data_IF_085121239687
#
_entry.id   IF_085121239687
#
_cell.length_a   1.000
_cell.length_b   1.000
_cell.length_c   1.000
_cell.angle_alpha   90.00
_cell.angle_beta   90.00
_cell.angle_gamma   90.00
#
_symmetry.space_group_name_H-M   'P 1'
#
loop_
_entity.id
_entity.type
_entity.pdbx_description
1 polymer ?
#
# COMPACT_ATOMS: atom_id res chain seq x y z
N UNK A 1 3.75 -21.35 18.81
CA UNK A 1 2.38 -20.41 19.06
C UNK A 1 3.06 -18.83 19.55
N UNK A 2 3.94 -18.51 20.35
CA UNK A 2 4.57 -17.23 20.57
C UNK A 2 5.20 -16.96 19.10
N UNK A 3 5.65 -17.04 18.17
CA UNK A 3 6.39 -16.96 17.45
C UNK A 3 5.05 -16.40 15.91
N UNK A 4 4.26 -17.29 16.20
CA UNK A 4 3.46 -16.83 15.29
C UNK A 4 2.59 -15.56 15.61
N UNK A 5 2.35 -15.36 17.02
CA UNK A 5 1.53 -14.24 17.46
C UNK A 5 2.39 -12.78 17.17
N UNK A 6 3.93 -13.31 17.54
CA UNK A 6 4.80 -11.92 17.69
C UNK A 6 4.84 -11.57 15.93
N UNK A 7 4.81 -12.45 15.04
CA UNK A 7 4.56 -11.95 13.46
C UNK A 7 3.37 -11.41 12.95
N UNK A 8 2.26 -11.92 13.83
CA UNK A 8 0.77 -11.10 13.80
C UNK A 8 1.07 -9.91 14.23
N UNK A 9 1.35 -9.59 15.41
CA UNK A 9 1.31 -8.42 16.09
C UNK A 9 2.49 -7.61 15.31
N UNK A 10 3.73 -8.11 15.10
CA UNK A 10 4.51 -6.66 14.03
C UNK A 10 4.09 -6.69 12.56
N UNK A 11 3.44 -7.83 11.99
CA UNK A 11 2.44 -7.21 10.86
C UNK A 11 1.65 -6.19 10.83
N UNK A 12 0.50 -6.23 12.44
CA UNK A 12 -0.32 -5.69 12.18
C UNK A 12 -0.08 -3.87 12.59
N UNK A 13 1.46 -3.97 13.66
CA UNK A 13 2.05 -2.61 13.65
C UNK A 13 2.44 -1.86 12.73
N UNK A 14 2.75 -2.26 10.84
CA UNK A 14 3.26 -2.23 10.48
C UNK A 14 1.84 -1.72 9.33
N UNK A 15 1.19 -2.86 9.32
CA UNK A 15 -0.11 -2.62 8.21
C UNK A 15 -1.26 -1.48 8.73
N UNK A 16 -1.19 -1.24 9.84
CA UNK A 16 -2.28 -0.84 10.66
C UNK A 16 -2.23 0.86 10.07
N UNK A 17 -1.26 1.50 9.89
CA UNK A 17 -0.44 3.21 9.60
C UNK A 17 -1.35 3.31 8.40
N UNK A 18 -2.24 4.61 8.45
CA UNK A 18 -2.88 5.01 6.99
C UNK A 18 -1.57 5.04 6.11
N UNK A 19 -1.43 4.31 4.98
CA UNK A 19 -0.45 4.55 3.84
C UNK A 19 -1.67 4.89 2.53
N UNK A 20 -0.59 4.85 1.31
CA UNK A 20 -1.52 5.11 0.22
C UNK A 20 -2.26 3.89 -0.19
N UNK A 21 -1.77 2.72 -0.12
CA UNK A 21 -2.51 1.54 0.23
C UNK A 21 -3.79 0.90 0.41
N UNK A 22 -3.68 1.48 1.62
CA UNK A 22 -4.87 1.48 2.58
C UNK A 22 -6.17 2.18 2.25
N UNK A 23 -5.54 3.55 2.14
CA UNK A 23 -6.68 4.76 1.78
C UNK A 23 -7.54 4.42 0.54
N UNK A 24 -6.46 4.14 -0.75
CA UNK A 24 -7.14 3.61 -1.70
C UNK A 24 -8.18 2.49 -1.58
N UNK A 25 -7.51 1.49 -1.09
CA UNK A 25 -8.52 0.13 -0.65
C UNK A 25 -9.59 0.55 -0.29
N UNK A 26 -9.81 1.49 1.23
CA UNK A 26 -11.26 1.69 1.42
C UNK A 26 -11.64 2.76 0.64
N UNK A 27 -11.44 3.40 -0.27
CA UNK A 27 -11.99 3.89 -1.42
C UNK A 27 -12.93 3.06 -2.33
N UNK A 28 -12.45 1.88 -2.25
CA UNK A 28 -12.95 0.88 -3.31
C UNK A 28 -14.07 0.35 -2.43
N UNK A 29 -13.49 0.24 -1.30
CA UNK A 29 -14.77 -0.65 0.26
C UNK A 29 -16.14 0.24 0.07
N UNK A 30 -15.90 1.57 -0.14
CA UNK A 30 -16.69 2.41 0.63
C UNK A 30 -17.53 2.23 -1.04
N UNK A 31 -16.65 2.19 -2.16
CA UNK A 31 -17.66 2.26 -3.85
C UNK A 31 -18.02 0.92 -3.81
N UNK A 32 -18.04 0.01 -2.94
CA UNK A 32 -18.13 -1.49 -3.40
C UNK A 32 -17.48 -1.62 -4.41
N UNK A 33 -16.50 -1.58 -5.16
CA UNK A 33 -16.02 -1.46 -6.62
C UNK A 33 -14.65 -2.02 -6.18
N UNK A 34 -14.62 -3.33 -6.89
CA UNK A 34 -13.76 -4.69 -7.34
C UNK A 34 -12.48 -4.68 -5.64
N UNK A 35 -13.06 -4.45 -4.74
CA UNK A 35 -13.07 -5.00 -3.61
C UNK A 35 -12.15 -6.49 -3.13
N UNK A 36 -12.73 -7.35 -3.67
CA UNK A 36 -12.07 -8.30 -3.89
C UNK A 36 -10.82 -8.53 -4.70
N UNK A 37 -10.67 -8.09 -5.86
CA UNK A 37 -9.59 -7.92 -6.50
C UNK A 37 -8.50 -6.73 -6.16
N UNK A 38 -9.14 -5.93 -5.18
CA UNK A 38 -7.98 -4.92 -4.84
C UNK A 38 -7.46 -5.51 -3.53
N UNK A 39 -7.93 -6.08 -2.38
CA UNK A 39 -7.91 -6.88 -1.20
C UNK A 39 -6.63 -8.18 -1.81
N UNK A 40 -7.06 -9.03 -3.05
CA UNK A 40 -5.99 -10.16 -2.79
C UNK A 40 -4.64 -9.55 -3.31
N UNK A 41 -4.85 -8.57 -4.86
CA UNK A 41 -3.39 -8.03 -5.07
C UNK A 41 -2.36 -7.59 -4.10
N UNK A 42 -3.17 -6.75 -2.68
CA UNK A 42 -2.47 -6.30 -1.85
C UNK A 42 -2.08 -7.54 -1.31
N UNK A 43 -2.69 -8.45 -0.51
CA UNK A 43 -2.36 -9.93 0.16
C UNK A 43 -1.26 -10.58 -0.88
N UNK A 44 -1.43 -11.08 -1.69
CA UNK A 44 -0.40 -11.66 -2.55
C UNK A 44 0.79 -10.44 -2.51
N UNK A 45 0.52 -9.49 -3.01
CA UNK A 45 2.04 -8.25 -2.51
C UNK A 45 2.85 -8.59 -1.15
N UNK A 46 2.27 -8.91 -0.04
CA UNK A 46 2.51 -9.49 1.19
C UNK A 46 2.77 -10.67 1.23
N UNK A 47 2.25 -11.37 0.52
CA UNK A 47 2.65 -13.17 0.97
C UNK A 47 4.49 -13.25 0.14
N UNK A 48 4.28 -12.60 -1.02
CA UNK A 48 5.28 -11.97 -1.90
C UNK A 48 6.86 -11.82 -1.34
N UNK A 49 6.76 -10.30 -1.21
CA UNK A 49 7.65 -9.41 -0.19
C UNK A 49 7.97 -10.23 1.02
N UNK A 50 7.05 -10.80 2.26
CA UNK A 50 7.13 -11.15 3.08
C UNK A 50 8.12 -12.88 3.27
N UNK A 51 7.13 -13.14 2.21
CA UNK A 51 8.18 -14.55 1.96
C UNK A 51 10.06 -14.20 1.85
N UNK A 52 9.98 -13.19 0.88
CA UNK A 52 11.09 -12.95 0.31
C UNK A 52 12.31 -12.53 1.28
N UNK A 53 11.39 -11.51 2.19
CA UNK A 53 12.04 -11.19 3.72
C UNK A 53 12.59 -12.15 4.65
N UNK A 54 11.94 -12.38 5.19
CA UNK A 54 11.63 -13.42 6.28
C UNK A 54 12.82 -14.77 5.74
N UNK A 55 12.30 -15.40 4.41
CA UNK A 55 13.26 -16.71 4.08
C UNK A 55 14.93 -16.30 3.56
N UNK A 56 14.92 -14.71 4.11
CA UNK A 56 16.48 -14.24 3.55
C UNK A 56 16.80 -13.97 2.00
N UNK A 57 16.28 -14.03 1.21
CA UNK A 57 16.32 -13.50 0.04
C UNK A 57 15.84 -11.97 -0.39
N UNK A 58 15.60 -11.31 0.63
CA UNK A 58 15.77 -9.81 0.81
C UNK A 58 16.75 -9.30 0.96
N UNK A 59 18.16 -9.89 0.82
CA UNK A 59 19.03 -9.19 0.56
C UNK A 59 19.15 -8.88 -0.72
N UNK A 60 19.00 -9.91 -2.05
CA UNK A 60 18.85 -9.57 -3.26
C UNK A 60 18.45 -8.04 -3.76
N UNK A 61 16.91 -7.90 -2.78
CA UNK A 61 16.61 -6.54 -3.21
C UNK A 61 17.58 -5.06 -3.23
N UNK A 62 18.00 -5.36 -1.39
CA UNK A 62 18.71 -4.41 -0.46
C UNK A 62 20.43 -3.48 -1.19
N UNK A 63 20.45 -4.47 -2.28
CA UNK A 63 21.89 -4.60 -2.93
C UNK A 63 22.04 -4.09 -4.57
N UNK A 64 20.87 -3.51 -4.76
CA UNK A 64 20.97 -2.61 -6.18
C UNK A 64 19.73 -1.48 -5.85
N UNK A 65 21.13 -0.90 -5.83
CA UNK A 65 20.61 1.12 -5.60
C UNK A 65 20.07 1.66 -6.76
N UNK A 66 20.30 0.96 -8.20
CA UNK A 66 20.13 1.75 -9.31
C UNK A 66 18.24 1.19 -9.57
N UNK A 67 18.19 0.02 -9.31
CA UNK A 67 16.54 -0.68 -9.11
C UNK A 67 15.72 0.58 -8.57
N UNK A 68 16.24 0.10 -7.23
CA UNK A 68 15.60 1.06 -6.24
C UNK A 68 15.36 2.88 -6.31
N UNK A 69 16.28 3.35 -7.53
CA UNK A 69 16.16 4.80 -7.67
C UNK A 69 14.88 5.34 -8.73
N UNK A 70 14.95 4.22 -10.04
CA UNK A 70 14.43 3.93 -11.02
C UNK A 70 13.35 3.68 -10.34
N UNK A 71 12.36 2.87 -9.49
CA UNK A 71 11.82 2.37 -8.96
C UNK A 71 11.02 3.97 -8.02
N UNK A 72 11.43 4.33 -7.48
CA UNK A 72 11.27 5.60 -6.43
C UNK A 72 10.78 6.69 -7.50
N UNK A 73 11.45 6.93 -8.24
CA UNK A 73 11.44 8.09 -9.73
C UNK A 73 9.83 7.86 -9.62
N UNK A 74 9.37 6.48 -10.67
CA UNK A 74 8.12 6.30 -11.04
C UNK A 74 7.55 5.80 -10.15
N UNK A 75 7.50 5.69 -9.37
CA UNK A 75 6.58 5.65 -7.86
C UNK A 75 5.85 7.30 -7.79
N UNK A 76 7.02 8.55 -7.91
CA UNK A 76 7.05 9.55 -7.58
C UNK A 76 6.36 10.42 -8.74
N UNK A 77 6.45 9.88 -9.87
CA UNK A 77 5.82 10.58 -11.01
C UNK A 77 3.94 9.95 -10.72
N UNK A 78 4.20 8.86 -10.39
CA UNK A 78 2.36 7.93 -10.65
C UNK A 78 1.98 8.70 -9.34
N UNK A 79 2.35 9.17 -8.04
CA UNK A 79 1.92 9.43 -7.32
C UNK A 79 1.05 10.53 -7.12
N UNK A 80 2.38 11.61 -7.50
CA UNK A 80 2.07 12.93 -8.10
C UNK A 80 0.74 13.09 -8.61
N UNK A 81 0.94 12.46 -10.36
CA UNK A 81 -0.33 12.54 -10.92
C UNK A 81 -1.66 11.83 -10.28
N UNK A 82 -1.32 11.33 -9.79
CA UNK A 82 -2.96 10.13 -9.01
C UNK A 82 -3.10 11.19 -7.74
N UNK A 83 -2.22 11.84 -6.68
CA UNK A 83 -2.61 12.66 -5.98
C UNK A 83 -3.25 13.93 -6.23
N UNK A 84 -2.83 14.42 -7.70
CA UNK A 84 -3.42 15.29 -8.08
C UNK A 84 -5.09 15.38 -8.61
N UNK A 85 -4.96 14.37 -9.00
CA UNK A 85 -6.21 13.88 -9.81
C UNK A 85 -7.48 13.36 -8.28
N UNK A 86 -6.95 13.40 -7.37
CA UNK A 86 -7.59 13.38 -6.31
C UNK A 86 -7.92 14.76 -5.72
N UNK A 87 -7.08 15.63 -5.92
CA UNK A 87 -7.19 17.44 -5.64
C UNK A 87 -8.67 17.93 -6.63
N UNK A 88 -8.25 17.65 -7.77
CA UNK A 88 -8.83 17.89 -8.86
C UNK A 88 -10.52 17.34 -8.68
N UNK A 89 -10.53 16.00 -8.05
CA UNK A 89 -12.08 15.40 -7.77
C UNK A 89 -12.37 15.77 -6.42
N UNK A 90 -11.96 16.83 -5.63
CA UNK A 90 -12.92 17.79 -4.64
C UNK A 90 -13.74 18.80 -5.70
N UNK A 91 -13.02 19.45 -6.24
CA UNK A 91 -13.46 20.79 -6.92
C UNK A 91 -14.62 20.27 -7.65
N UNK A 92 -14.53 19.05 -8.69
CA UNK A 92 -15.17 18.22 -9.57
C UNK A 92 -16.43 17.65 -9.23
N UNK A 93 -16.74 17.26 -7.89
CA UNK A 93 -17.95 16.78 -6.99
C UNK A 93 -19.01 17.67 -6.55
N UNK A 94 -19.53 17.88 -8.27
CA UNK A 94 -20.10 19.08 -7.58
C UNK A 94 -21.76 18.75 -8.14
N UNK A 95 -21.74 16.88 -8.98
CA UNK A 95 -22.92 16.66 -9.41
C UNK A 95 -22.73 15.54 -7.94
N UNK A 96 -23.95 15.52 -7.32
CA UNK A 96 -24.48 14.91 -6.41
C UNK A 96 -24.18 13.40 -7.16
N UNK A 97 -23.84 12.08 -6.04
CA UNK A 97 -24.02 10.96 -6.77
C UNK A 97 -25.35 10.16 -7.33
N UNK A 98 -25.96 11.24 -8.35
CA UNK A 98 -26.54 10.18 -9.25
C UNK A 98 -25.36 9.20 -9.60
N UNK A 99 -25.99 7.79 -9.27
CA UNK A 99 -25.27 6.40 -9.54
C UNK A 99 -25.43 6.25 -10.91
N UNK A 100 -24.90 6.68 -11.83
CA UNK A 100 -24.79 6.02 -13.58
C UNK A 100 -23.49 5.88 -13.29
N UNK A 101 -23.54 4.47 -14.21
CA UNK A 101 -22.20 3.24 -14.29
C UNK A 101 -21.41 4.55 -14.94
N UNK A 102 -20.61 5.06 -15.51
CA UNK A 102 -19.89 6.58 -16.08
C UNK A 102 -18.66 6.41 -15.66
N UNK A 103 -18.98 6.39 -14.04
CA UNK A 103 -17.57 6.74 -13.42
C UNK A 103 -17.10 5.71 -12.78
N UNK A 104 -17.43 4.51 -12.97
CA UNK A 104 -17.06 3.24 -12.45
C UNK A 104 -15.09 2.92 -12.85
N UNK A 105 -14.52 2.91 -11.62
CA UNK A 105 -13.33 2.64 -11.71
C UNK A 105 -12.83 1.35 -12.25
N UNK A 106 -12.49 0.72 -13.82
CA UNK A 106 -12.33 -0.55 -14.70
C UNK A 106 -11.52 -1.05 -13.56
N UNK A 107 -11.75 -2.35 -13.36
CA UNK A 107 -10.98 -3.26 -13.34
C UNK A 107 -9.77 -2.87 -13.53
N UNK A 108 -9.22 -2.92 -14.33
CA UNK A 108 -7.74 -2.78 -15.05
C UNK A 108 -7.38 -2.04 -13.94
N UNK A 109 -7.65 -0.57 -14.13
CA UNK A 109 -7.05 0.61 -13.30
C UNK A 109 -7.06 0.34 -11.80
N UNK A 110 -8.13 0.03 -11.43
CA UNK A 110 -7.89 -0.62 -9.88
C UNK A 110 -6.59 -1.12 -9.58
N UNK A 111 -6.83 -2.27 -10.53
CA UNK A 111 -5.22 -3.01 -10.23
C UNK A 111 -4.13 -2.52 -10.56
N UNK A 112 -3.50 -1.26 -11.22
CA UNK A 112 -3.15 -1.36 -12.18
C UNK A 112 -2.62 0.09 -11.20
N UNK A 113 -3.40 0.48 -10.36
CA UNK A 113 -2.97 1.86 -9.06
C UNK A 113 -2.59 0.98 -7.78
N UNK A 114 -3.33 -0.23 -7.63
CA UNK A 114 -2.98 -0.42 -6.57
C UNK A 114 -1.46 -1.41 -6.56
N UNK A 115 -1.33 -1.60 -8.13
CA UNK A 115 0.09 -2.26 -8.17
C UNK A 115 1.07 -1.55 -8.23
N UNK A 116 0.98 -0.43 -8.74
CA UNK A 116 1.73 0.71 -8.71
C UNK A 116 2.04 1.39 -7.34
N UNK A 117 0.61 1.19 -6.57
CA UNK A 117 1.08 2.00 -5.20
C UNK A 117 1.37 1.18 -4.33
N UNK A 118 1.38 -0.46 -4.01
CA UNK A 118 2.40 -1.01 -3.64
C UNK A 118 4.00 -1.64 -4.05
N UNK A 119 4.04 -1.76 -5.55
CA UNK A 119 5.23 -2.34 -5.97
C UNK A 119 6.14 -0.81 -6.18
N UNK A 120 5.77 0.41 -6.49
CA UNK A 120 6.78 1.29 -6.81
C UNK A 120 6.93 2.55 -5.67
N UNK A 121 6.30 1.94 -4.58
CA UNK A 121 7.00 2.50 -2.96
C UNK A 121 7.73 1.52 -2.66
N UNK A 122 9.05 2.15 -2.56
CA UNK A 122 10.60 1.50 -2.02
C UNK A 122 10.05 1.58 -0.45
N UNK A 123 9.38 2.33 0.33
CA UNK A 123 8.75 1.59 1.65
C UNK A 123 8.38 0.36 1.88
N UNK A 124 7.94 0.03 0.83
CA UNK A 124 6.77 -1.60 1.22
C UNK A 124 8.34 -2.43 1.54
N UNK A 125 8.81 -2.36 0.59
CA UNK A 125 10.43 -3.14 0.83
C UNK A 125 10.77 -2.84 2.59
N UNK A 126 11.29 -1.50 2.82
CA UNK A 126 11.89 -1.45 4.39
C UNK A 126 10.54 -2.29 5.12
N UNK A 127 9.43 -1.90 5.30
CA UNK A 127 8.48 -2.70 6.25
C UNK A 127 8.86 -3.52 6.14
N UNK A 128 8.43 -4.60 4.71
CA UNK A 128 8.06 -5.90 4.37
C UNK A 128 9.47 -6.69 4.80
N UNK A 129 10.27 -6.50 3.69
CA UNK A 129 11.91 -6.99 3.56
C UNK A 129 12.53 -7.18 4.56
N UNK A 130 13.01 -5.96 4.57
CA UNK A 130 13.73 -5.50 5.56
C UNK A 130 13.52 -5.56 7.39
N UNK A 131 12.21 -4.35 7.68
CA UNK A 131 11.88 -4.38 8.92
C UNK A 131 11.25 -6.12 9.90
N UNK A 132 10.06 -6.52 8.58
CA UNK A 132 9.86 -7.37 9.12
C UNK A 132 10.63 -8.72 8.39
N UNK A 133 11.22 -8.92 7.80
CA UNK A 133 12.11 -9.73 7.26
C UNK A 133 13.22 -10.01 8.69
N UNK A 134 14.12 -9.35 9.09
CA UNK A 134 14.82 -8.77 9.66
C UNK A 134 14.54 -9.40 10.96
N UNK A 135 12.85 -9.25 11.27
CA UNK A 135 12.94 -9.54 12.52
C UNK A 135 12.58 -11.39 12.37
N UNK A 136 11.56 -11.53 11.46
CA UNK A 136 11.30 -13.29 11.42
C UNK A 136 12.68 -13.92 10.91
N UNK A 137 13.76 -13.26 10.20
CA UNK A 137 14.94 -14.08 9.48
C UNK A 137 16.08 -14.80 10.64
N UNK A 138 15.79 -14.12 11.83
CA UNK A 138 16.84 -14.74 12.89
C UNK A 138 15.99 -15.78 13.76
N UNK A 139 14.97 -16.43 13.78
CA UNK A 139 14.71 -17.24 14.10
C UNK A 139 15.14 -18.94 13.29
N UNK A 140 15.06 -19.99 13.78
CA UNK A 140 15.18 -21.52 12.88
C UNK A 140 13.78 -21.59 11.87
N UNK A 141 14.05 -22.50 11.06
CA UNK A 141 13.57 -22.48 10.10
C UNK A 141 11.71 -22.76 10.07
N UNK A 142 11.29 -23.49 11.35
CA UNK A 142 10.41 -23.62 11.64
C UNK A 142 9.70 -22.73 12.19
N UNK A 143 10.63 -21.93 13.00
CA UNK A 143 9.99 -20.15 13.77
C UNK A 143 9.73 -19.17 12.04
N UNK A 144 10.71 -19.28 11.39
CA UNK A 144 10.85 -18.34 10.35
C UNK A 144 8.93 -19.10 9.70
N UNK A 145 8.52 -19.84 9.38
CA UNK A 145 7.17 -20.34 9.13
C UNK A 145 6.36 -20.29 9.75
N UNK A 146 6.54 -19.89 10.93
CA UNK A 146 5.23 -19.73 12.14
C UNK A 146 5.19 -18.58 11.92
N UNK A 147 6.58 -17.55 12.08
CA UNK A 147 6.83 -16.03 11.96
C UNK A 147 5.62 -15.79 10.48
N UNK A 148 6.26 -16.37 9.53
CA UNK A 148 5.59 -16.13 8.58
C UNK A 148 4.21 -16.55 8.50
N UNK A 149 3.36 -17.42 8.98
CA UNK A 149 2.07 -17.67 9.08
C UNK A 149 1.35 -16.44 9.51
N UNK A 150 2.11 -16.06 10.73
CA UNK A 150 1.30 -15.00 12.00
C UNK A 150 0.90 -13.96 11.10
N UNK A 151 2.55 -13.54 10.18
CA UNK A 151 2.47 -12.24 9.66
C UNK A 151 1.28 -12.63 8.51
N UNK A 152 0.60 -13.24 7.58
CA UNK A 152 0.07 -13.48 6.18
C UNK A 152 -0.93 -13.24 6.93
N UNK A 153 -1.44 -14.02 8.01
CA UNK A 153 -2.87 -14.29 8.90
C UNK A 153 -3.17 -12.97 9.10
N UNK A 154 -2.45 -11.95 9.56
CA UNK A 154 -2.76 -10.77 10.07
C UNK A 154 -2.88 -9.77 8.85
N UNK A 155 -1.81 -10.02 7.28
CA UNK A 155 -2.65 -9.00 6.43
C UNK A 155 -3.71 -9.17 5.65
N UNK A 156 -4.06 -10.83 5.54
CA UNK A 156 -5.26 -11.01 5.02
C UNK A 156 -6.57 -10.71 5.70
N UNK A 157 -6.53 -10.75 7.41
CA UNK A 157 -8.02 -10.27 8.08
C UNK A 157 -7.88 -8.50 7.71
N UNK A 158 -6.72 -8.19 7.45
CA UNK A 158 -6.55 -6.68 7.80
C UNK A 158 -7.39 -6.13 6.22
N UNK A 159 -6.66 -6.98 4.79
CA UNK A 159 -6.79 -6.04 3.34
C UNK A 159 -8.71 -7.03 3.68
N UNK A 160 -8.68 -7.97 4.17
CA UNK A 160 -10.25 -8.45 3.72
C UNK A 160 -11.29 -7.56 4.65
N UNK A 161 -11.03 -7.43 5.98
CA UNK A 161 -11.65 -6.86 6.66
C UNK A 161 -11.83 -5.11 6.70
N UNK A 162 -10.86 -5.01 6.08
CA UNK A 162 -11.06 -2.88 5.88
C UNK A 162 -11.45 -3.19 4.71
N UNK A 163 -11.35 -3.71 3.31
CA UNK A 163 -11.77 -3.96 2.36
C UNK A 163 -13.18 -4.04 2.07
N UNK A 164 -13.96 -5.17 3.01
CA UNK A 164 -15.76 -5.18 2.68
C UNK A 164 -16.02 -4.37 4.24
N UNK A 165 -15.21 -4.45 5.32
CA UNK A 165 -15.95 -3.64 6.22
C UNK A 165 -16.31 -1.55 5.87
N UNK A 166 -14.82 -1.31 5.04
CA UNK A 166 -15.31 0.03 4.39
C UNK A 166 -16.68 0.20 3.76
N UNK A 167 -17.75 -0.79 3.28
CA UNK A 167 -19.00 -1.00 3.05
C UNK A 167 -19.95 -0.49 3.85
N UNK A 168 -19.85 -0.42 5.17
CA UNK A 168 -20.79 -0.02 6.50
C UNK A 168 -20.36 1.48 6.66
N UNK A 169 -19.02 2.06 6.17
CA UNK A 169 -18.63 3.86 5.82
C UNK A 169 -19.72 4.20 4.66
N UNK A 170 -20.26 3.59 3.73
CA UNK A 170 -21.13 4.00 2.53
C UNK A 170 -22.10 5.16 3.26
N UNK A 171 -22.99 4.86 3.93
CA UNK A 171 -24.03 5.81 4.77
C UNK A 171 -23.64 7.28 4.65
N UNK A 172 -22.07 7.22 5.82
CA UNK A 172 -21.68 8.53 6.12
C UNK A 172 -21.06 9.39 4.39
N UNK A 173 -21.04 8.70 4.03
CA UNK A 173 -20.39 9.18 2.23
C UNK A 173 -21.76 9.14 1.37
N UNK A 174 -22.70 9.37 1.68
CA UNK A 174 -24.07 10.23 0.98
C UNK A 174 -23.85 11.75 0.97
N UNK A 175 -22.97 12.65 2.23
CA UNK A 175 -22.39 13.72 2.39
C UNK A 175 -21.10 14.14 1.31
N UNK A 176 -21.43 15.18 0.18
CA UNK A 176 -20.43 15.94 -0.63
C UNK A 176 -18.83 15.80 0.47
N UNK A 177 -19.57 16.66 1.51
CA UNK A 177 -17.96 17.05 2.59
C UNK A 177 -17.29 15.93 2.94
N UNK A 178 -17.79 14.66 3.24
CA UNK A 178 -17.05 13.24 3.70
C UNK A 178 -16.36 12.95 2.64
N UNK A 179 -16.80 13.14 1.00
CA UNK A 179 -15.80 12.56 -0.57
C UNK A 179 -14.74 13.55 -0.44
N UNK A 180 -15.21 14.74 -0.12
CA UNK A 180 -14.07 15.82 -0.08
C UNK A 180 -12.94 15.58 0.74
N UNK A 181 -13.00 15.24 2.18
CA UNK A 181 -12.49 14.70 2.92
C UNK A 181 -11.39 13.79 2.98
N UNK A 182 -12.24 12.52 2.19
CA UNK A 182 -10.77 11.38 1.57
C UNK A 182 -10.53 11.71 0.85
N UNK A 183 -11.10 12.56 0.03
CA UNK A 183 -10.48 12.43 -1.93
C UNK A 183 -8.55 13.76 -1.14
N UNK A 184 -9.46 14.81 -0.12
CA UNK A 184 -8.57 15.42 0.67
C UNK A 184 -7.03 14.24 1.32
N UNK A 185 -7.36 13.52 2.06
CA UNK A 185 -6.66 12.85 2.60
C UNK A 185 -5.90 12.38 1.96
N UNK A 186 -6.41 11.68 0.64
CA UNK A 186 -5.99 10.43 -0.20
C UNK A 186 -4.63 11.63 -1.15
N UNK A 187 -5.06 12.65 -1.52
CA UNK A 187 -4.56 13.92 -1.88
C UNK A 187 -3.35 13.91 -1.29
N UNK A 188 -3.06 14.37 -0.07
CA UNK A 188 -2.02 14.42 0.53
C UNK A 188 -1.07 13.47 1.29
N UNK A 189 -1.18 12.42 1.16
CA UNK A 189 -0.98 10.94 1.68
C UNK A 189 -0.37 10.87 0.33
N UNK A 190 -1.06 10.89 -0.75
CA UNK A 190 0.04 10.24 -1.99
C UNK A 190 0.86 11.38 -2.24
N UNK A 191 0.89 13.37 -2.24
CA UNK A 191 2.29 13.38 -2.25
C UNK A 191 3.23 13.69 -1.17
N UNK A 192 2.38 13.34 0.12
CA UNK A 192 3.33 13.07 1.06
C UNK A 192 4.38 12.21 0.69
N UNK A 193 3.61 10.76 0.60
CA UNK A 193 4.66 9.66 -0.07
C UNK A 193 5.65 10.34 -1.09
N UNK A 194 5.12 10.71 -2.28
CA UNK A 194 5.90 11.06 -3.36
C UNK A 194 7.20 12.21 -3.10
N UNK A 195 6.95 12.68 -2.37
CA UNK A 195 8.29 13.74 -1.54
C UNK A 195 9.58 12.72 -1.08
N UNK A 196 8.72 12.23 0.09
CA UNK A 196 9.73 10.77 0.24
C UNK A 196 10.40 10.04 -0.90
N UNK A 197 9.27 9.89 -1.75
CA UNK A 197 10.12 8.94 -2.83
C UNK A 197 11.25 9.97 -3.59
N UNK A 198 10.86 11.19 -3.63
CA UNK A 198 12.22 12.41 -4.77
C UNK A 198 13.57 11.99 -3.20
N UNK A 199 12.87 12.43 -2.33
CA UNK A 199 14.16 12.58 -1.29
C UNK A 199 15.12 11.30 -1.02
N UNK A 200 14.04 9.87 -0.84
CA UNK A 200 15.00 9.20 -1.13
C UNK A 200 15.85 8.66 -2.23
N UNK A 201 15.23 8.97 -3.58
CA UNK A 201 15.96 8.99 -4.96
C UNK A 201 17.36 10.23 -4.98
N UNK A 202 16.84 11.14 -4.57
CA UNK A 202 18.01 12.15 -4.30
C UNK A 202 19.19 11.30 -3.37
N UNK A 203 18.77 10.87 -2.34
CA UNK A 203 19.90 10.28 -1.64
C UNK A 203 20.57 8.95 -2.10
N UNK A 204 19.91 8.31 -2.95
CA UNK A 204 20.51 7.05 -3.70
C UNK A 204 21.42 8.17 -4.80
N UNK A 205 20.83 9.01 -5.85
CA UNK A 205 21.46 9.23 -6.49
C UNK A 205 23.23 10.29 -6.32
N UNK A 206 23.02 10.40 -5.05
CA UNK A 206 24.51 10.79 -4.59
C UNK A 206 25.18 10.14 -4.23
N UNK A 207 24.37 8.80 -3.48
CA UNK A 207 25.24 7.41 -3.37
C UNK A 207 26.25 6.62 -4.80
N UNK A 208 25.18 6.65 -6.08
CA UNK A 208 25.49 6.03 -6.84
C UNK A 208 26.54 7.05 -7.73
N UNK A 209 26.65 8.40 -7.92
CA UNK A 209 26.81 9.12 -8.82
C UNK A 209 28.57 10.20 -7.93
N UNK A 210 28.59 9.26 -6.74
CA UNK A 210 29.50 10.17 -5.55
C UNK A 210 29.55 11.89 -5.97
N UNK A 211 28.62 12.60 -5.64
CA UNK A 211 28.60 14.28 -5.30
C UNK A 211 28.67 14.38 -3.62
#
# INVERSE_FOLDING_TARGET
MEIFIQGFIVCFGLIVSIGAQNAFLLKQGILKQHVFWVASLCFLGDVFLMTLGVLGLGSIVANLPTLSLVISLLGAFFLFTYGSRSFISIFKSSEALTASNENATSLKKALMITFAITFLNPHVYIDTVVILGGIGGNVDFIGKMEFLAGALSCSFLWFFGVGYGAGFLSPYFEKRRTWQILDFITGVTMYVVAISLVLYAFQLAKQIFAW
#
